data_IF_942174019586
#
_entry.id   IF_942174019586
#
_cell.length_a   1.000
_cell.length_b   1.000
_cell.length_c   1.000
_cell.angle_alpha   90.00
_cell.angle_beta   90.00
_cell.angle_gamma   90.00
#
_symmetry.space_group_name_H-M   'P 1'
#
loop_
_entity.id
_entity.type
_entity.pdbx_description
1 polymer ?
#
# COMPACT_ATOMS: atom_id res chain seq x y z
N UNK A 1 11.09 15.33 -26.41
CA UNK A 1 10.22 15.22 -26.01
C UNK A 1 9.47 13.89 -25.49
N UNK A 2 9.55 14.10 -24.06
CA UNK A 2 9.53 12.96 -23.18
C UNK A 2 8.12 12.06 -22.83
N UNK A 3 7.61 12.40 -23.72
CA UNK A 3 6.16 11.74 -23.70
C UNK A 3 5.31 10.97 -24.94
N UNK A 4 6.48 9.66 -25.31
CA UNK A 4 5.89 8.40 -26.16
C UNK A 4 6.41 7.46 -26.36
N UNK A 5 6.24 6.23 -26.53
CA UNK A 5 5.77 4.84 -26.25
C UNK A 5 6.53 4.15 -24.50
N UNK A 6 7.52 4.45 -24.45
CA UNK A 6 8.67 4.17 -23.84
C UNK A 6 7.97 3.85 -21.92
N UNK A 7 7.34 4.54 -21.52
CA UNK A 7 6.80 4.09 -20.37
C UNK A 7 5.84 2.85 -20.30
N UNK A 8 4.70 2.60 -21.61
CA UNK A 8 3.80 1.50 -21.07
C UNK A 8 4.54 0.41 -20.88
N UNK A 9 5.94 0.04 -21.71
CA UNK A 9 6.05 -1.38 -21.16
C UNK A 9 7.40 -1.03 -19.90
N UNK A 10 7.69 -0.69 -18.89
CA UNK A 10 8.29 -0.30 -17.73
C UNK A 10 6.80 0.05 -16.54
N UNK A 11 5.91 0.62 -16.76
CA UNK A 11 4.49 0.78 -15.93
C UNK A 11 4.18 -0.76 -15.85
N UNK A 12 3.96 -1.24 -17.07
CA UNK A 12 3.69 -3.04 -16.86
C UNK A 12 4.12 -3.97 -16.44
N UNK A 13 5.79 -3.72 -16.51
CA UNK A 13 6.35 -4.83 -16.11
C UNK A 13 6.51 -4.10 -14.93
N UNK A 14 6.49 -2.89 -14.31
CA UNK A 14 6.87 -2.63 -12.75
C UNK A 14 5.09 -3.44 -11.86
N UNK A 15 3.98 -3.23 -12.49
CA UNK A 15 2.99 -3.67 -11.93
C UNK A 15 2.73 -5.48 -12.22
N UNK A 16 3.30 -5.54 -13.21
CA UNK A 16 3.46 -7.38 -12.97
C UNK A 16 4.44 -7.98 -11.87
N UNK A 17 5.71 -7.09 -11.58
CA UNK A 17 6.56 -7.78 -10.51
C UNK A 17 5.84 -7.11 -8.94
N UNK A 18 4.89 -6.43 -9.18
CA UNK A 18 5.17 -5.58 -7.99
C UNK A 18 4.53 -6.75 -7.06
N UNK A 19 4.77 -6.24 -5.33
CA UNK A 19 4.24 -6.87 -4.36
C UNK A 19 3.88 -6.02 -3.19
N UNK A 20 3.43 -6.21 -2.30
CA UNK A 20 3.35 -5.62 -1.44
C UNK A 20 4.21 -6.22 -0.02
N UNK A 21 4.91 -5.28 0.51
CA UNK A 21 5.94 -5.59 1.57
C UNK A 21 4.97 -5.24 2.77
N UNK A 22 4.40 -5.89 3.60
CA UNK A 22 4.23 -5.73 5.10
C UNK A 22 5.08 -6.40 6.27
N UNK A 23 4.03 -6.33 7.33
CA UNK A 23 4.75 -6.75 8.75
C UNK A 23 4.26 -8.49 8.77
N UNK A 24 3.46 -9.04 7.56
CA UNK A 24 3.38 -10.48 7.90
C UNK A 24 4.63 -11.09 6.29
N UNK A 25 4.94 -10.05 5.34
CA UNK A 25 6.48 -10.60 4.68
C UNK A 25 7.31 -10.18 5.32
N UNK A 26 7.73 -9.40 6.16
CA UNK A 26 9.06 -8.91 6.99
C UNK A 26 9.26 -9.67 7.75
N UNK A 27 8.19 -10.71 8.45
CA UNK A 27 8.26 -11.67 9.40
C UNK A 27 8.40 -13.46 8.88
N UNK A 28 8.28 -13.43 7.64
CA UNK A 28 8.23 -14.59 6.83
C UNK A 28 9.69 -14.86 6.13
N UNK A 29 10.18 -13.19 6.20
CA UNK A 29 11.90 -13.04 5.62
C UNK A 29 12.24 -13.84 6.82
N UNK A 30 12.31 -13.52 8.06
CA UNK A 30 12.58 -13.63 9.45
C UNK A 30 12.68 -15.26 9.72
N UNK A 31 11.67 -15.59 9.22
CA UNK A 31 11.57 -17.22 9.40
C UNK A 31 12.14 -18.13 8.61
N UNK A 32 12.33 -17.39 7.01
CA UNK A 32 12.89 -18.21 6.26
C UNK A 32 14.51 -18.25 6.25
N UNK A 33 15.03 -16.92 6.95
CA UNK A 33 16.41 -16.54 7.38
C UNK A 33 16.49 -17.67 8.36
N UNK A 34 16.26 -17.68 9.34
CA UNK A 34 16.10 -18.44 10.59
C UNK A 34 16.14 -20.75 10.20
N UNK A 35 15.15 -20.73 9.45
CA UNK A 35 15.17 -22.19 8.54
C UNK A 35 16.25 -22.30 7.79
N UNK A 36 17.19 -21.32 7.14
CA UNK A 36 18.29 -21.46 6.47
C UNK A 36 19.37 -21.56 7.50
N UNK A 37 19.47 -20.83 8.98
CA UNK A 37 20.77 -20.60 9.69
C UNK A 37 19.86 -20.72 10.43
N UNK A 38 19.41 -21.84 11.49
CA UNK A 38 19.22 -21.93 12.78
C UNK A 38 19.86 -21.11 13.84
N UNK A 39 21.01 -20.58 13.60
CA UNK A 39 22.15 -20.19 15.06
C UNK A 39 21.34 -18.68 14.88
N UNK A 40 20.62 -18.40 13.94
CA UNK A 40 20.08 -16.94 14.37
C UNK A 40 19.00 -16.65 14.58
N UNK A 41 18.28 -18.00 15.71
CA UNK A 41 16.95 -17.90 16.32
C UNK A 41 17.14 -16.53 17.96
N UNK A 42 16.07 -16.18 17.68
CA UNK A 42 16.05 -14.88 18.66
C UNK A 42 16.85 -13.86 18.54
N UNK A 43 17.83 -13.87 17.50
CA UNK A 43 18.74 -12.44 16.42
C UNK A 43 17.48 -11.49 16.11
N UNK A 44 17.84 -10.23 16.39
CA UNK A 44 17.10 -9.66 16.14
C UNK A 44 17.03 -9.31 14.47
N UNK A 45 16.66 -8.33 13.75
CA UNK A 45 16.68 -8.39 12.12
C UNK A 45 17.82 -7.95 11.65
N UNK A 46 18.52 -6.73 12.25
CA UNK A 46 19.80 -6.04 11.93
C UNK A 46 20.78 -7.19 12.01
N UNK A 47 20.86 -7.74 13.10
CA UNK A 47 21.92 -9.01 13.19
C UNK A 47 21.83 -9.99 12.21
N UNK A 48 20.47 -10.08 11.83
CA UNK A 48 20.58 -11.21 10.51
C UNK A 48 20.49 -10.49 9.51
N UNK A 49 20.89 -9.44 9.31
CA UNK A 49 21.30 -8.80 8.00
C UNK A 49 20.52 -8.25 7.10
N UNK A 50 19.22 -8.35 8.07
CA UNK A 50 17.93 -7.94 7.24
C UNK A 50 17.89 -6.44 7.59
N UNK A 51 16.88 -5.92 6.82
CA UNK A 51 15.89 -4.73 7.19
C UNK A 51 15.25 -4.30 7.96
N UNK A 52 15.40 -3.23 8.90
CA UNK A 52 13.72 -3.20 9.62
C UNK A 52 12.91 -2.70 9.12
N UNK A 53 11.25 -3.38 9.61
CA UNK A 53 10.43 -3.15 8.96
C UNK A 53 9.49 -1.81 9.47
N UNK A 54 9.71 -1.00 8.78
CA UNK A 54 9.40 0.25 9.46
C UNK A 54 7.59 0.89 8.72
N UNK A 55 7.43 0.84 7.58
CA UNK A 55 5.84 0.51 6.79
C UNK A 55 5.55 -0.03 6.10
N UNK A 56 4.06 -0.41 6.16
CA UNK A 56 4.01 -1.37 4.30
C UNK A 56 4.53 -0.53 2.94
N UNK A 57 4.76 -1.21 2.26
CA UNK A 57 5.61 -0.47 1.31
C UNK A 57 5.15 -1.19 0.18
N UNK A 58 4.85 -0.92 -1.39
CA UNK A 58 4.80 -1.21 -2.51
C UNK A 58 6.14 -1.60 -2.56
N UNK A 59 6.78 -2.82 -3.29
CA UNK A 59 8.51 -2.83 -3.80
C UNK A 59 7.81 -3.77 -5.33
N UNK A 60 9.19 -3.28 -6.48
CA UNK A 60 9.09 -4.19 -7.55
C UNK A 60 10.73 -3.65 -7.67
N UNK A 61 10.81 -4.95 -8.50
CA UNK A 61 12.40 -4.71 -9.29
C UNK A 61 12.68 -4.35 -10.63
N UNK A 62 12.63 -3.13 -10.85
CA UNK A 62 12.77 -3.11 -12.89
C UNK A 62 14.17 -2.45 -13.02
N UNK A 63 14.22 -3.71 -14.01
CA UNK A 63 15.97 -3.31 -15.24
C UNK A 63 16.84 -3.13 -13.74
N UNK A 64 16.92 -4.21 -12.32
CA UNK A 64 17.98 -4.37 -11.51
C UNK A 64 17.71 -3.04 -10.34
N UNK A 65 16.66 -2.56 -10.58
CA UNK A 65 16.73 -0.65 -9.72
C UNK A 65 15.53 -1.54 -8.81
N UNK A 66 15.49 -1.54 -7.55
CA UNK A 66 14.33 -2.25 -6.03
C UNK A 66 14.10 -0.48 -6.45
N UNK A 67 12.76 -0.72 -6.54
CA UNK A 67 11.33 0.41 -6.79
C UNK A 67 10.36 0.46 -5.61
N UNK A 68 10.65 1.01 -4.51
CA UNK A 68 10.17 1.22 -3.42
C UNK A 68 8.65 2.67 -3.41
N UNK A 69 7.92 1.85 -3.36
CA UNK A 69 6.45 3.54 -2.93
C UNK A 69 5.98 2.75 -1.84
N UNK A 70 5.96 4.14 -0.65
CA UNK A 70 5.43 4.01 0.69
C UNK A 70 4.16 5.42 0.95
N UNK A 71 3.96 4.98 2.02
CA UNK A 71 2.75 6.68 2.25
C UNK A 71 3.01 7.68 2.01
N UNK A 72 4.61 7.89 1.70
CA UNK A 72 4.99 9.96 1.85
C UNK A 72 4.65 9.77 0.20
N UNK A 73 5.13 8.56 -0.52
CA UNK A 73 4.92 9.25 -2.24
C UNK A 73 3.53 9.16 -2.39
N UNK A 74 2.98 8.75 -1.90
CA UNK A 74 1.26 9.17 -2.48
C UNK A 74 1.16 10.09 -1.54
N UNK A 75 1.29 10.43 -0.26
CA UNK A 75 1.20 11.87 -0.23
C UNK A 75 1.77 13.18 -0.66
N UNK A 76 3.14 13.14 -1.30
CA UNK A 76 3.38 13.84 -2.07
C UNK A 76 3.00 14.41 -3.19
N UNK A 77 2.27 12.90 -4.14
CA UNK A 77 1.98 13.10 -4.93
C UNK A 77 0.29 14.12 -5.58
N UNK A 78 -0.31 13.66 -3.86
CA UNK A 78 -1.90 13.84 -4.00
C UNK A 78 -1.62 15.39 -3.09
N UNK A 79 -0.55 16.01 -3.23
CA UNK A 79 -0.22 17.56 -2.70
C UNK A 79 -0.98 17.36 -0.82
N UNK A 80 -0.94 16.12 -0.27
CA UNK A 80 -1.22 16.67 1.16
C UNK A 80 -0.32 16.13 1.97
N UNK A 81 -0.58 16.52 3.20
CA UNK A 81 0.31 15.78 4.48
C UNK A 81 0.60 14.43 4.93
N UNK A 82 1.59 14.11 4.67
CA UNK A 82 1.85 12.78 5.43
C UNK A 82 1.87 12.09 6.49
N UNK A 83 0.23 12.38 6.90
CA UNK A 83 0.04 11.96 8.11
C UNK A 83 -1.39 11.63 7.98
N UNK A 84 -1.90 11.07 9.61
CA UNK A 84 -3.14 10.79 9.84
C UNK A 84 -2.77 9.09 9.92
N UNK A 85 -4.66 8.13 10.19
CA UNK A 85 -4.29 6.99 10.67
C UNK A 85 -5.03 5.56 9.70
N UNK A 86 -4.32 4.43 9.87
CA UNK A 86 -5.16 3.68 8.83
C UNK A 86 -6.62 3.75 9.64
N UNK A 87 -7.77 3.72 9.08
CA UNK A 87 -9.11 3.39 8.96
C UNK A 87 -9.16 1.81 9.49
N UNK A 88 -8.25 0.95 9.28
CA UNK A 88 -8.58 -0.30 9.92
C UNK A 88 -8.22 -0.88 11.04
N UNK A 89 -7.22 0.23 11.46
CA UNK A 89 -6.73 0.01 12.94
C UNK A 89 -7.70 0.60 13.98
N UNK A 90 -8.73 1.19 13.33
CA UNK A 90 -10.14 2.17 14.19
C UNK A 90 -11.37 1.23 13.90
N UNK A 91 -11.27 -0.19 13.47
CA UNK A 91 -12.36 -0.36 13.02
C UNK A 91 -13.71 -0.10 14.28
N UNK A 92 -13.46 -0.08 15.77
CA UNK A 92 -14.54 0.44 16.34
C UNK A 92 -14.89 1.65 17.05
N UNK A 93 -13.87 2.91 16.39
CA UNK A 93 -14.37 3.54 16.27
C UNK A 93 -15.54 4.16 15.11
N UNK A 94 -16.94 4.93 15.51
CA UNK A 94 -17.70 4.97 14.90
C UNK A 94 -17.66 6.48 14.30
N UNK A 95 -16.77 7.38 14.87
CA UNK A 95 -16.60 8.69 14.50
C UNK A 95 -16.15 8.73 12.95
N UNK A 96 -14.70 8.34 12.75
CA UNK A 96 -14.18 7.78 11.45
C UNK A 96 -14.56 7.53 11.03
N UNK A 97 -15.84 6.36 10.74
CA UNK A 97 -16.53 5.74 9.63
C UNK A 97 -17.87 6.73 9.25
N UNK A 98 -18.10 7.33 10.68
CA UNK A 98 -19.26 8.34 9.87
C UNK A 98 -18.70 9.13 9.29
N UNK A 99 -17.67 10.12 9.31
CA UNK A 99 -16.70 11.44 8.95
C UNK A 99 -16.39 10.30 7.33
N UNK A 100 -15.95 9.53 7.05
CA UNK A 100 -15.60 9.18 5.99
C UNK A 100 -16.83 8.68 5.26
N UNK A 101 -18.16 8.27 5.80
CA UNK A 101 -19.17 7.49 4.76
C UNK A 101 -19.86 9.10 4.48
N UNK A 102 -19.67 10.20 5.37
CA UNK A 102 -20.47 11.43 4.95
C UNK A 102 -19.24 11.98 3.76
N UNK A 103 -18.08 11.64 3.48
CA UNK A 103 -16.82 12.28 2.26
C UNK A 103 -17.12 10.99 1.06
N UNK A 104 -17.81 9.99 1.40
CA UNK A 104 -17.60 9.21 0.30
C UNK A 104 -18.75 9.02 -0.52
N UNK A 105 -19.79 9.06 0.06
CA UNK A 105 -21.40 9.43 0.10
C UNK A 105 -21.97 10.82 -1.06
N UNK A 106 -23.06 10.51 -1.30
CA UNK A 106 -24.31 12.00 -1.92
C UNK A 106 -24.80 11.60 -1.01
N UNK A 107 -25.59 10.26 -0.47
CA UNK A 107 -26.19 10.26 0.34
C UNK A 107 -26.02 9.42 1.49
N UNK A 108 -25.67 9.40 2.44
CA UNK A 108 -25.57 8.22 3.75
C UNK A 108 -26.47 7.04 3.90
N UNK A 109 -27.93 7.22 3.38
CA UNK A 109 -29.03 6.41 3.48
C UNK A 109 -28.83 5.17 2.74
N UNK A 110 -27.69 5.67 1.42
CA UNK A 110 -27.56 4.44 0.63
C UNK A 110 -25.75 4.34 0.87
N UNK A 111 -25.48 4.10 2.03
CA UNK A 111 -24.13 3.72 1.72
C UNK A 111 -23.78 2.42 1.85
N UNK A 112 -22.55 1.91 0.58
CA UNK A 112 -22.12 0.59 0.50
C UNK A 112 -22.97 0.38 -1.26
N UNK A 113 -23.64 1.13 -1.91
CA UNK A 113 -24.17 1.32 -2.76
C UNK A 113 -23.33 1.92 -3.70
N UNK A 114 -22.35 1.48 -5.21
CA UNK A 114 -21.55 2.28 -5.35
C UNK A 114 -22.24 3.30 -6.51
N UNK A 115 -23.30 3.23 -6.74
CA UNK A 115 -24.44 4.59 -7.75
C UNK A 115 -24.39 5.35 -6.72
N UNK A 116 -24.31 5.77 -5.45
CA UNK A 116 -24.92 6.55 -4.11
C UNK A 116 -23.10 7.42 -3.83
N UNK A 117 -22.24 6.63 -3.91
CA UNK A 117 -20.86 7.03 -4.23
C UNK A 117 -20.81 8.84 -4.87
N UNK A 118 -20.00 9.73 -4.21
CA UNK A 118 -19.80 10.86 -5.58
C UNK A 118 -18.34 9.81 -6.38
N UNK A 119 -18.94 10.91 -7.62
CA UNK A 119 -18.20 11.00 -8.55
C UNK A 119 -16.83 10.14 -8.86
N UNK A 120 -16.04 11.34 -7.93
CA UNK A 120 -14.60 11.02 -7.78
C UNK A 120 -14.37 9.74 -7.46
N UNK A 121 -15.02 8.97 -6.43
CA UNK A 121 -14.62 7.51 -5.55
C UNK A 121 -15.22 6.72 -6.52
N UNK A 122 -16.72 6.96 -7.07
CA UNK A 122 -17.08 6.35 -8.08
C UNK A 122 -16.17 5.55 -9.28
N UNK A 123 -15.24 6.34 -9.69
CA UNK A 123 -14.51 6.04 -10.44
C UNK A 123 -13.05 4.85 -10.26
N UNK A 124 -12.37 5.39 -8.84
CA UNK A 124 -11.69 4.77 -8.15
C UNK A 124 -12.07 3.43 -7.67
N UNK A 125 -13.60 3.07 -7.55
CA UNK A 125 -14.22 2.30 -7.23
C UNK A 125 -14.35 1.10 -8.35
N UNK A 126 -14.63 1.71 -9.52
CA UNK A 126 -14.54 0.99 -10.97
C UNK A 126 -13.19 0.46 -11.17
N UNK A 127 -12.01 1.20 -11.23
CA UNK A 127 -10.66 0.94 -11.10
C UNK A 127 -10.40 -0.56 -10.28
N UNK A 128 -11.00 -0.32 -9.05
CA UNK A 128 -10.86 -1.39 -8.22
C UNK A 128 -10.75 -3.15 -8.17
N UNK A 129 -12.02 -3.16 -9.14
CA UNK A 129 -13.24 -4.13 -9.06
C UNK A 129 -13.10 -4.95 -10.68
N UNK A 130 -12.58 -4.02 -11.26
CA UNK A 130 -12.20 -4.72 -12.94
C UNK A 130 -10.46 -5.32 -12.76
#
# INVERSE_FOLDING_TARGET
>A
MLNDPIYTGMVKEFWMKVHVYDQVSARMEEETTIKKDPSLTGKMRAEMGLCEFNETVIKSVLAVIEVTISRAHFAKLLDVKDDGKRIADYKNEVYYRQSIKKELYKDEKHAGKSKSMKDSFLVLFKILIN
#
